data_IF_165927134897
#
_entry.id   IF_165927134897
#
_cell.length_a   1.000
_cell.length_b   1.000
_cell.length_c   1.000
_cell.angle_alpha   90.00
_cell.angle_beta   90.00
_cell.angle_gamma   90.00
#
_symmetry.space_group_name_H-M   'P 1'
#
loop_
_entity.id
_entity.type
_entity.pdbx_description
1 polymer ?
#
# COMPACT_ATOMS: atom_id res chain seq x y z
N UNK A 1 -3.88 -0.56 7.13
CA UNK A 1 -2.77 0.49 6.46
C UNK A 1 -3.33 1.27 5.72
N UNK A 2 -2.50 2.33 5.77
CA UNK A 2 -1.98 3.30 4.66
C UNK A 2 -0.46 4.00 4.61
N UNK A 3 -0.21 3.47 3.11
CA UNK A 3 1.06 3.10 3.41
C UNK A 3 1.37 4.20 2.65
N UNK A 4 2.66 5.29 2.45
CA UNK A 4 3.47 6.01 1.92
C UNK A 4 4.52 5.44 0.78
N UNK A 5 3.87 5.33 -0.62
CA UNK A 5 5.05 4.80 -1.62
C UNK A 5 6.37 4.87 -1.13
N UNK A 6 6.84 6.08 -0.72
CA UNK A 6 8.28 6.30 -0.76
C UNK A 6 8.69 5.33 0.76
N UNK A 7 7.86 5.82 1.82
CA UNK A 7 8.60 5.11 3.40
C UNK A 7 8.32 3.58 3.47
N UNK A 8 7.39 2.61 2.73
CA UNK A 8 7.00 1.70 2.15
C UNK A 8 7.33 1.18 1.49
N UNK A 9 8.27 1.67 0.58
CA UNK A 9 8.67 1.00 -0.98
C UNK A 9 7.98 0.09 -1.95
N UNK A 10 6.83 0.64 -2.04
CA UNK A 10 6.09 0.44 -3.07
C UNK A 10 6.78 -0.03 -4.35
N UNK A 11 6.87 -1.54 -5.07
CA UNK A 11 7.31 -1.42 -6.03
C UNK A 11 6.77 -1.00 -7.31
N UNK A 12 7.66 -0.73 -8.62
CA UNK A 12 7.26 -0.35 -9.76
C UNK A 12 6.87 1.57 -9.01
N UNK A 13 6.62 2.14 -8.72
CA UNK A 13 5.78 3.02 -8.54
C UNK A 13 6.45 4.45 -8.36
N UNK A 14 6.33 5.20 -9.03
CA UNK A 14 7.09 6.56 -9.11
C UNK A 14 7.09 7.32 -7.82
N UNK A 15 6.34 7.03 -7.72
CA UNK A 15 6.53 7.57 -5.94
C UNK A 15 7.38 7.25 -4.69
N UNK A 16 8.05 6.02 -5.08
CA UNK A 16 9.28 5.40 -4.33
C UNK A 16 10.39 5.68 -5.02
N UNK A 17 10.66 6.76 -5.30
CA UNK A 17 12.10 6.91 -5.65
C UNK A 17 13.04 6.92 -4.50
N UNK A 18 14.76 6.81 -4.71
CA UNK A 18 15.24 7.28 -3.96
C UNK A 18 16.17 8.10 -3.73
N UNK A 19 16.35 9.22 -2.84
CA UNK A 19 17.20 10.48 -3.16
C UNK A 19 18.40 9.98 -3.22
N UNK A 20 19.64 11.20 -3.88
CA UNK A 20 20.60 10.76 -4.39
C UNK A 20 21.28 11.19 -3.32
N UNK A 21 21.55 12.05 -2.35
CA UNK A 21 21.81 12.52 -1.04
C UNK A 21 21.45 11.69 -0.02
N UNK A 22 22.82 11.16 0.94
CA UNK A 22 22.29 10.39 2.04
C UNK A 22 21.84 9.01 1.73
N UNK A 23 22.56 8.06 0.76
CA UNK A 23 21.88 7.16 0.38
C UNK A 23 22.04 5.80 1.27
N UNK A 24 23.24 6.00 2.03
CA UNK A 24 22.95 4.73 2.98
C UNK A 24 22.46 5.15 4.57
N UNK A 25 21.96 6.05 4.52
CA UNK A 25 21.03 6.35 5.78
C UNK A 25 19.61 5.84 5.26
N UNK A 26 19.38 6.31 3.80
CA UNK A 26 18.06 5.89 2.85
C UNK A 26 17.81 4.53 3.09
N UNK A 27 18.40 4.13 2.27
CA UNK A 27 18.87 2.59 2.47
C UNK A 27 18.14 2.08 3.68
N UNK A 28 19.32 2.05 4.86
CA UNK A 28 19.15 1.44 6.05
C UNK A 28 17.53 2.00 7.08
N UNK A 29 16.79 3.30 6.54
CA UNK A 29 15.93 3.45 6.73
C UNK A 29 14.44 2.47 6.14
N UNK A 30 14.53 2.63 4.81
CA UNK A 30 13.74 1.81 3.88
C UNK A 30 14.15 0.30 4.23
N UNK A 31 14.55 -0.12 4.50
CA UNK A 31 15.42 -1.79 4.86
C UNK A 31 14.25 -1.91 6.12
N UNK A 32 14.75 -0.54 7.22
CA UNK A 32 13.92 -0.74 8.51
C UNK A 32 12.55 -0.98 8.84
N UNK A 33 12.20 0.12 7.77
CA UNK A 33 10.70 0.07 7.55
C UNK A 33 9.79 -1.49 6.75
N UNK A 34 10.36 -1.48 5.44
CA UNK A 34 9.81 -3.26 5.48
C UNK A 34 10.29 -4.61 6.05
N UNK A 35 11.39 -4.17 6.65
CA UNK A 35 11.32 -5.29 8.05
C UNK A 35 10.06 -5.27 8.59
N UNK A 36 9.77 -3.56 9.27
CA UNK A 36 8.85 -3.47 10.10
C UNK A 36 7.69 -3.85 9.26
N UNK A 37 7.40 -3.97 8.59
CA UNK A 37 5.88 -4.42 7.44
C UNK A 37 5.88 -5.78 7.71
N UNK A 38 6.67 -6.57 7.23
CA UNK A 38 6.87 -8.02 7.42
C UNK A 38 6.03 -8.58 8.95
N UNK A 39 7.09 -7.89 10.40
CA UNK A 39 6.22 -8.38 10.88
C UNK A 39 5.28 -7.96 11.22
N UNK A 40 4.85 -6.77 11.02
CA UNK A 40 3.58 -6.59 11.97
C UNK A 40 2.46 -7.26 10.61
N UNK A 41 2.79 -7.40 9.57
CA UNK A 41 1.75 -8.36 8.73
C UNK A 41 1.56 -9.97 9.17
N UNK A 42 2.85 -10.40 10.08
CA UNK A 42 3.00 -11.65 10.34
C UNK A 42 2.07 -11.61 11.19
N UNK A 43 2.35 -10.77 12.13
CA UNK A 43 1.42 -10.74 13.60
C UNK A 43 0.21 -10.89 13.61
N UNK A 44 -0.24 -9.45 12.40
CA UNK A 44 -1.65 -9.83 12.45
C UNK A 44 -2.27 -10.96 11.57
N UNK A 45 -1.80 -11.66 11.01
CA UNK A 45 -2.25 -13.13 10.18
C UNK A 45 -2.44 -14.26 11.34
N UNK A 46 -0.97 -13.99 12.43
CA UNK A 46 -1.25 -15.22 13.40
C UNK A 46 -2.54 -14.69 14.57
N UNK A 47 -2.52 -13.65 14.62
CA UNK A 47 -4.20 -12.91 15.54
C UNK A 47 -5.68 -13.34 14.60
N UNK A 48 -5.22 -13.70 13.53
CA UNK A 48 -6.68 -13.44 12.70
C UNK A 48 -6.96 -12.18 11.93
N UNK A 49 -6.35 -11.28 12.19
CA UNK A 49 -6.67 -10.02 12.42
C UNK A 49 -6.50 -9.63 10.49
N UNK A 50 -7.65 -8.86 10.01
CA UNK A 50 -7.54 -8.88 8.24
C UNK A 50 -6.68 -7.23 7.88
N UNK A 51 -5.79 -7.54 7.48
CA UNK A 51 -4.74 -6.83 7.13
C UNK A 51 -4.72 -6.43 5.36
N UNK A 52 -5.65 -4.63 5.31
CA UNK A 52 -5.95 -4.10 3.94
C UNK A 52 -4.46 -3.00 4.14
N UNK A 53 -3.97 -3.02 3.07
CA UNK A 53 -2.69 -1.49 2.61
C UNK A 53 -3.54 -1.07 1.65
N UNK A 54 -3.56 -0.08 1.90
CA UNK A 54 -4.17 0.94 1.11
C UNK A 54 -2.79 1.91 0.57
N UNK A 55 -2.18 2.12 -0.93
CA UNK A 55 -1.36 2.51 -1.21
C UNK A 55 -1.55 4.28 -1.10
N UNK A 56 -0.68 4.98 -0.98
CA UNK A 56 -0.61 6.35 -1.36
C UNK A 56 -1.16 6.78 -2.74
N UNK A 57 -0.73 5.80 -3.75
CA UNK A 57 -0.31 5.80 -4.75
C UNK A 57 -2.38 5.87 -5.23
N UNK A 58 -2.62 4.78 -4.98
CA UNK A 58 -4.16 4.84 -5.17
C UNK A 58 -4.84 5.93 -4.39
N UNK A 59 -4.85 5.85 -3.53
CA UNK A 59 -5.83 7.59 -3.00
C UNK A 59 -4.70 8.56 -3.90
N UNK A 60 -3.67 8.83 -4.14
CA UNK A 60 -3.78 10.19 -5.57
C UNK A 60 -4.49 9.68 -6.78
N UNK A 61 -4.37 8.15 -7.21
CA UNK A 61 -5.85 8.03 -8.13
C UNK A 61 -6.54 7.97 -8.42
N UNK A 62 -7.51 8.17 -7.16
CA UNK A 62 -8.96 8.80 -6.72
C UNK A 62 -9.30 9.41 -6.87
N UNK A 63 -8.24 10.04 -6.23
CA UNK A 63 -8.77 11.90 -6.26
C UNK A 63 -8.20 12.63 -7.66
N UNK A 64 -7.64 12.36 -8.70
CA UNK A 64 -7.54 12.85 -9.66
C UNK A 64 -8.80 13.39 -10.50
N UNK A 65 -9.09 14.61 -10.81
CA UNK A 65 -10.17 15.38 -11.68
C UNK A 65 -10.37 13.97 -12.77
N UNK A 66 -11.53 13.83 -12.60
CA UNK A 66 -12.53 12.91 -13.52
C UNK A 66 -12.65 11.59 -12.95
N UNK A 67 -12.07 11.34 -11.74
CA UNK A 67 -11.87 9.68 -10.41
C UNK A 67 -12.82 10.21 -9.73
N UNK A 68 -13.41 8.88 -9.54
CA UNK A 68 -14.21 8.88 -8.31
C UNK A 68 -13.44 7.86 -6.82
N UNK A 69 -13.49 8.17 -5.42
CA UNK A 69 -13.34 6.99 -4.95
C UNK A 69 -13.85 6.09 -4.64
N UNK A 70 -15.38 6.02 -5.21
CA UNK A 70 -16.34 4.62 -5.11
C UNK A 70 -15.61 3.48 -5.66
N UNK A 71 -15.10 3.27 -6.66
CA UNK A 71 -14.19 2.18 -7.05
C UNK A 71 -13.50 1.82 -5.64
N UNK A 72 -12.08 2.73 -5.41
CA UNK A 72 -11.25 2.55 -4.20
C UNK A 72 -12.47 1.67 -2.63
N UNK A 73 -13.66 2.77 -2.23
CA UNK A 73 -14.41 2.54 -1.46
C UNK A 73 -15.20 0.88 -1.62
N UNK A 74 -15.52 0.64 -2.66
CA UNK A 74 -16.03 -0.64 -3.37
C UNK A 74 -15.04 -1.88 -2.87
N UNK A 75 -13.68 -1.62 -3.25
CA UNK A 75 -12.70 -2.31 -2.79
C UNK A 75 -12.42 -3.14 -1.91
N UNK A 76 -12.51 -1.57 -1.03
CA UNK A 76 -12.22 -2.22 0.84
C UNK A 76 -13.28 -3.09 1.21
N UNK A 77 -14.99 -1.98 0.74
CA UNK A 77 -15.63 -3.09 1.62
C UNK A 77 -15.53 -4.51 0.68
N UNK A 78 -15.51 -5.00 -0.44
CA UNK A 78 -15.45 -5.99 -0.46
C UNK A 78 -14.20 -7.37 0.07
N UNK A 79 -13.28 -6.61 0.19
CA UNK A 79 -12.15 -7.10 1.22
C UNK A 79 -12.83 -7.12 2.65
N UNK A 80 -13.30 -6.47 3.10
CA UNK A 80 -14.16 -7.04 4.24
C UNK A 80 -15.08 -7.70 4.29
N UNK A 81 -15.73 -8.02 3.48
CA UNK A 81 -16.87 -8.96 3.00
C UNK A 81 -16.31 -10.48 2.92
N UNK A 82 -15.08 -10.36 2.42
CA UNK A 82 -14.39 -11.79 1.84
C UNK A 82 -14.03 -12.37 3.02
N UNK A 83 -13.48 -13.97 2.29
CA UNK A 83 -12.78 -14.45 3.33
C UNK A 83 -11.40 -14.41 3.50
N UNK A 84 -10.71 -13.41 2.28
CA UNK A 84 -9.25 -12.69 2.42
C UNK A 84 -8.86 -12.19 3.46
N UNK A 85 -7.53 -12.68 4.78
CA UNK A 85 -7.08 -11.64 5.29
C UNK A 85 -6.14 -10.83 5.46
N UNK A 86 -5.61 -10.55 3.79
CA UNK A 86 -4.53 -9.70 3.33
C UNK A 86 -5.18 -9.14 1.49
N UNK A 87 -4.46 -7.86 2.04
CA UNK A 87 -5.24 -7.29 0.35
C UNK A 87 -4.39 -6.08 0.36
N UNK A 88 -3.65 -5.47 -0.55
CA UNK A 88 -2.80 -4.59 -0.88
C UNK A 88 -3.93 -3.93 -2.29
N UNK A 89 -3.89 -2.47 -2.25
CA UNK A 89 -4.71 -1.32 -3.07
C UNK A 89 -3.90 -0.41 -3.59
N UNK A 90 -3.54 -0.96 -4.94
CA UNK A 90 -2.94 0.29 -5.57
C UNK A 90 -3.40 0.82 -6.43
N UNK A 91 -2.66 1.91 -7.17
CA UNK A 91 -3.20 2.61 -8.54
C UNK A 91 -3.37 2.27 -9.58
N UNK A 92 -2.12 1.13 -9.55
CA UNK A 92 -2.43 -0.10 -10.81
C UNK A 92 -4.06 -1.33 -10.67
N UNK A 93 -3.79 -1.55 -9.57
CA UNK A 93 -5.28 -2.35 -9.29
C UNK A 93 -6.70 -1.34 -9.33
N UNK A 94 -6.23 -0.28 -8.94
CA UNK A 94 -7.42 0.59 -9.08
C UNK A 94 -8.17 0.87 -10.41
N UNK A 95 -6.66 0.48 -11.13
CA UNK A 95 -7.30 1.14 -13.08
C UNK A 95 -7.40 -0.24 -13.55
N UNK A 96 -7.54 -1.54 -13.01
CA UNK A 96 -7.31 -2.64 -13.88
C UNK A 96 -8.40 -2.38 -14.30
N UNK A 97 -9.34 -2.89 -15.42
CA UNK A 97 -10.56 -3.34 -16.19
C UNK A 97 -10.61 -4.72 -15.36
N UNK A 98 -11.97 -5.53 -15.30
CA UNK A 98 -12.38 -6.48 -14.62
C UNK A 98 -12.72 -7.85 -16.19
#
# INVERSE_FOLDING_TARGET
FVHGCFWHRHEGCKYAYTPKSRVEFWQNKFNSNIKRDHVVKEELDCKGIKNLIVWECAIKQSQKKGNSPDKLISMVIEFMDSGSKYKEISAEELLRED
#
